data_IF_778754606950
#
_entry.id   IF_778754606950
#
_cell.length_a   1.000
_cell.length_b   1.000
_cell.length_c   1.000
_cell.angle_alpha   90.00
_cell.angle_beta   90.00
_cell.angle_gamma   90.00
#
_symmetry.space_group_name_H-M   'P 1'
#
loop_
_entity.id
_entity.type
_entity.pdbx_description
1 polymer ?
#
# COMPACT_ATOMS: atom_id res chain seq x y z
N UNK A 1 -4.30 31.36 -16.17
CA UNK A 1 -3.99 30.91 -15.41
C UNK A 1 -5.42 30.44 -14.30
N UNK A 2 -5.79 29.19 -14.32
CA UNK A 2 -6.63 28.27 -14.18
C UNK A 2 -6.58 28.25 -12.71
N UNK A 3 -7.01 28.48 -11.70
CA UNK A 3 -7.38 28.31 -10.06
C UNK A 3 -7.36 26.50 -9.59
N UNK A 4 -6.53 26.40 -9.32
CA UNK A 4 -5.72 24.67 -8.83
C UNK A 4 -6.49 24.68 -7.37
N UNK A 5 -7.86 24.21 -7.45
CA UNK A 5 -8.95 23.14 -6.31
C UNK A 5 -8.03 22.61 -5.32
N UNK A 6 -7.40 22.85 -4.38
CA UNK A 6 -6.32 21.69 -3.76
C UNK A 6 -7.44 21.05 -2.74
N UNK A 7 -7.58 19.81 -3.02
CA UNK A 7 -8.19 18.51 -2.56
C UNK A 7 -7.89 18.40 -1.14
N UNK A 8 -9.25 18.58 -0.13
CA UNK A 8 -9.39 19.11 1.07
C UNK A 8 -9.41 17.57 2.20
N UNK A 9 -9.02 16.47 1.52
CA UNK A 9 -8.55 15.25 2.06
C UNK A 9 -7.07 14.89 2.21
N UNK A 10 -6.77 13.90 3.07
CA UNK A 10 -5.74 13.28 3.23
C UNK A 10 -5.44 12.61 1.90
N UNK A 11 -4.83 12.63 0.98
CA UNK A 11 -4.43 11.98 -0.16
C UNK A 11 -4.37 10.67 -0.23
N UNK A 12 -4.85 9.55 -0.34
CA UNK A 12 -4.76 8.10 0.03
C UNK A 12 -6.07 7.57 0.87
N UNK A 13 -6.63 8.53 1.38
CA UNK A 13 -8.35 8.08 2.10
C UNK A 13 -9.76 8.14 1.26
N UNK A 14 -9.26 7.74 0.06
CA UNK A 14 -10.70 7.20 -1.18
C UNK A 14 -9.30 6.06 -2.15
N UNK A 15 -8.68 5.40 -1.80
CA UNK A 15 -8.16 4.71 -2.82
C UNK A 15 -6.72 3.77 -2.60
N UNK A 16 -6.86 2.95 -1.98
CA UNK A 16 -6.49 1.64 -1.74
C UNK A 16 -5.69 1.47 0.14
N UNK A 17 -5.37 0.34 -0.06
CA UNK A 17 -4.75 0.14 1.22
C UNK A 17 -3.66 1.03 1.60
N UNK A 18 -3.90 1.17 2.93
CA UNK A 18 -2.71 2.44 3.37
C UNK A 18 -2.07 1.46 4.64
N UNK A 19 -0.64 1.57 4.75
CA UNK A 19 -0.07 1.54 5.81
C UNK A 19 0.89 2.37 6.37
N UNK A 20 1.43 2.48 7.88
CA UNK A 20 2.23 3.50 8.59
C UNK A 20 3.29 3.09 8.42
N UNK A 21 4.32 4.55 8.29
CA UNK A 21 5.71 3.62 8.27
C UNK A 21 6.16 5.23 9.13
N UNK A 22 6.95 4.52 10.42
CA UNK A 22 7.82 6.28 10.42
C UNK A 22 9.15 5.93 10.69
N UNK A 23 9.72 7.09 10.23
CA UNK A 23 11.37 7.20 9.60
C UNK A 23 12.23 6.78 11.04
N UNK A 24 13.17 5.93 10.83
CA UNK A 24 14.09 5.82 11.73
C UNK A 24 15.70 6.19 11.32
N UNK A 25 16.38 6.28 12.55
CA UNK A 25 17.49 6.68 12.02
C UNK A 25 18.20 6.02 11.20
N UNK A 26 18.32 4.55 10.88
CA UNK A 26 18.64 3.60 9.70
C UNK A 26 18.10 3.85 8.50
N UNK A 27 16.98 4.78 8.69
CA UNK A 27 16.40 5.12 7.12
C UNK A 27 17.13 6.69 6.30
N UNK A 28 17.71 7.00 7.73
CA UNK A 28 17.80 8.25 6.78
C UNK A 28 19.61 8.28 6.42
N UNK A 29 20.91 9.32 5.88
CA UNK A 29 21.80 9.51 5.15
C UNK A 29 22.38 10.85 5.70
N UNK A 30 23.47 11.27 5.36
CA UNK A 30 23.92 12.27 5.80
C UNK A 30 23.59 13.38 5.15
N UNK A 31 22.60 13.71 4.69
CA UNK A 31 21.94 14.40 4.15
C UNK A 31 20.61 14.91 4.80
N UNK A 32 20.60 13.79 6.01
CA UNK A 32 19.47 14.29 6.92
C UNK A 32 18.24 14.43 6.54
N UNK A 33 18.35 13.60 5.61
CA UNK A 33 16.83 12.75 4.63
C UNK A 33 16.80 11.70 4.79
N UNK A 34 15.14 10.59 4.13
CA UNK A 34 15.46 9.48 3.74
C UNK A 34 16.14 9.10 2.93
N UNK A 35 17.26 8.36 2.99
CA UNK A 35 18.21 7.74 1.85
C UNK A 35 17.18 6.75 0.58
N UNK A 36 17.43 7.52 -0.60
CA UNK A 36 16.18 7.26 -1.95
C UNK A 36 16.00 5.86 -1.54
N UNK A 37 17.07 4.83 -1.76
CA UNK A 37 16.53 3.52 -1.77
C UNK A 37 15.64 2.83 -0.33
N UNK A 38 15.88 3.47 0.52
CA UNK A 38 14.93 2.62 1.83
C UNK A 38 13.12 3.39 1.18
N UNK A 39 12.65 3.97 0.34
CA UNK A 39 11.52 4.44 -0.09
C UNK A 39 11.10 2.23 -0.33
N UNK A 40 12.05 1.35 -0.73
CA UNK A 40 11.94 0.24 -1.44
C UNK A 40 11.82 -0.38 -0.46
N UNK A 41 12.31 -0.46 0.89
CA UNK A 41 12.07 -1.12 2.55
C UNK A 41 10.51 -0.88 2.65
N UNK A 42 10.19 0.76 2.56
CA UNK A 42 8.90 0.92 2.74
C UNK A 42 7.73 0.62 1.89
N UNK A 43 7.80 0.69 0.62
CA UNK A 43 6.90 -0.30 -0.46
C UNK A 43 6.66 -1.56 0.03
N UNK A 44 7.96 -1.97 0.05
CA UNK A 44 7.96 -3.67 0.58
C UNK A 44 7.16 -4.15 1.75
N UNK A 45 7.27 -3.19 2.88
CA UNK A 45 6.41 -3.16 3.94
C UNK A 45 5.19 -3.58 3.75
N UNK A 46 4.65 -2.55 3.11
CA UNK A 46 3.19 -1.93 2.72
C UNK A 46 2.56 -3.30 1.87
N UNK A 47 3.71 -3.74 0.88
CA UNK A 47 3.08 -4.57 0.06
C UNK A 47 2.61 -5.86 0.31
N UNK A 48 3.61 -6.14 1.57
CA UNK A 48 3.60 -7.71 2.51
C UNK A 48 2.28 -7.42 3.69
N UNK A 49 1.97 -6.19 3.95
CA UNK A 49 1.10 -6.25 4.70
C UNK A 49 -0.38 -6.43 3.68
N UNK A 50 -0.45 -5.61 2.90
CA UNK A 50 -1.30 -5.87 1.65
C UNK A 50 -1.65 -7.19 1.49
N UNK A 51 -0.16 -7.86 1.00
CA UNK A 51 -1.04 -9.78 0.64
C UNK A 51 -1.33 -9.78 1.99
N UNK A 52 -1.09 -9.64 3.20
CA UNK A 52 -1.91 -10.48 4.68
C UNK A 52 -2.71 -9.95 4.40
N UNK A 53 -3.11 -8.62 4.20
CA UNK A 53 -4.73 -8.39 4.48
C UNK A 53 -5.69 -9.16 2.89
N UNK A 54 -5.38 -9.78 2.25
CA UNK A 54 -5.76 -10.80 1.47
C UNK A 54 -5.98 -11.94 1.53
N UNK A 55 -5.24 -12.33 3.20
CA UNK A 55 -4.95 -13.98 3.55
C UNK A 55 -3.73 -14.33 2.67
N UNK A 56 -2.95 -13.69 2.38
CA UNK A 56 -1.60 -14.44 1.64
C UNK A 56 -0.23 -13.82 2.23
N UNK A 57 -0.25 -15.08 3.10
CA UNK A 57 1.05 -15.24 3.83
C UNK A 57 2.40 -15.69 3.02
N UNK A 58 3.53 -14.92 2.45
CA UNK A 58 4.32 -15.36 1.51
C UNK A 58 5.37 -16.93 1.95
N UNK A 59 5.18 -16.85 3.49
CA UNK A 59 6.32 -17.83 4.03
C UNK A 59 5.34 -18.98 3.94
N UNK A 60 3.59 -19.15 4.07
CA UNK A 60 2.74 -20.19 4.19
C UNK A 60 2.48 -20.54 2.43
N UNK A 61 2.97 -19.51 1.77
CA UNK A 61 2.11 -19.96 0.46
C UNK A 61 3.80 -20.74 -0.33
N UNK A 62 4.76 -20.44 0.36
CA UNK A 62 5.99 -20.82 -0.18
C UNK A 62 6.22 -22.63 0.52
N UNK A 63 5.52 -22.86 1.05
CA UNK A 63 5.33 -24.44 2.04
C UNK A 63 4.17 -24.83 1.13
N UNK A 64 3.55 -24.53 0.74
CA UNK A 64 1.97 -25.15 0.69
C UNK A 64 2.05 -25.00 -1.15
N UNK A 65 2.46 -24.30 -1.56
CA UNK A 65 2.52 -24.33 -3.11
C UNK A 65 3.55 -24.38 -4.06
N UNK A 66 5.02 -24.19 -3.05
CA UNK A 66 6.21 -24.15 -3.86
C UNK A 66 6.43 -22.92 -4.41
N UNK A 67 5.76 -22.10 -4.69
CA UNK A 67 6.12 -20.49 -5.47
C UNK A 67 6.44 -19.54 -4.37
N UNK A 68 7.06 -18.50 -5.04
CA UNK A 68 7.55 -17.40 -4.41
C UNK A 68 7.27 -15.93 -5.31
N UNK A 69 7.17 -14.64 -4.46
CA UNK A 69 7.29 -14.06 -5.24
C UNK A 69 8.30 -13.23 -5.13
N UNK A 70 9.26 -12.59 -6.07
CA UNK A 70 10.01 -11.96 -6.63
C UNK A 70 9.93 -10.46 -6.99
N UNK A 71 10.53 -9.34 -6.82
CA UNK A 71 10.60 -8.14 -7.67
C UNK A 71 11.31 -8.43 -8.95
N UNK A 72 10.84 -7.77 -10.30
CA UNK A 72 11.67 -8.75 -11.04
C UNK A 72 12.00 -6.92 -12.02
N UNK A 73 11.00 -6.17 -11.53
CA UNK A 73 11.26 -4.44 -11.94
C UNK A 73 10.75 -3.72 -10.73
N UNK A 74 11.08 -2.32 -10.90
CA UNK A 74 11.16 -1.20 -10.23
C UNK A 74 11.42 0.09 -10.64
N UNK A 75 10.53 1.15 -10.19
CA UNK A 75 10.65 2.42 -11.02
C UNK A 75 9.54 3.59 -9.90
N UNK A 76 11.03 4.45 -9.61
CA UNK A 76 10.51 5.82 -8.57
C UNK A 76 10.81 6.45 -8.83
N UNK A 77 9.89 7.86 -8.61
CA UNK A 77 9.79 8.82 -8.78
C UNK A 77 9.80 9.73 -7.43
N UNK A 78 11.04 10.59 -7.07
CA UNK A 78 11.11 11.35 -6.27
C UNK A 78 10.00 12.72 -6.01
N UNK A 79 10.05 12.65 -4.96
CA UNK A 79 8.83 14.39 -5.15
C UNK A 79 9.59 15.52 -3.94
N UNK A 80 9.57 14.99 -2.88
CA UNK A 80 9.80 15.46 -1.79
C UNK A 80 10.71 14.77 -0.36
N UNK A 81 11.46 15.26 0.14
CA UNK A 81 12.29 14.25 1.01
C UNK A 81 11.37 14.08 2.55
N UNK A 82 11.77 12.96 2.77
CA UNK A 82 11.23 12.85 4.65
C UNK A 82 12.30 12.90 5.46
N UNK A 83 12.26 12.93 6.66
CA UNK A 83 12.99 13.30 7.61
C UNK A 83 12.97 12.53 8.76
N UNK A 84 14.17 11.91 9.83
CA UNK A 84 13.99 11.28 11.04
C UNK A 84 12.32 11.69 11.53
N UNK A 85 12.03 10.58 12.21
CA UNK A 85 10.93 10.74 13.06
C UNK A 85 9.52 11.56 12.19
N UNK A 86 9.27 11.29 10.53
CA UNK A 86 8.07 11.95 9.52
C UNK A 86 7.27 10.59 10.01
N UNK A 87 5.94 10.30 10.20
CA UNK A 87 5.53 9.64 10.11
C UNK A 87 4.50 9.76 8.61
N UNK A 88 5.19 8.54 8.08
CA UNK A 88 4.51 8.45 6.13
C UNK A 88 3.60 7.47 5.85
N UNK A 89 2.46 7.46 5.59
CA UNK A 89 1.34 6.26 4.90
C UNK A 89 1.65 6.01 3.83
N UNK A 90 2.28 4.95 3.11
CA UNK A 90 2.43 3.93 2.34
C UNK A 90 0.75 3.56 1.88
N UNK A 91 0.27 4.19 0.44
CA UNK A 91 -1.01 3.47 -0.11
C UNK A 91 0.21 2.06 -1.46
N UNK A 92 -1.02 1.29 -1.37
CA UNK A 92 -0.63 0.07 -2.22
C UNK A 92 -1.54 -0.56 -3.02
N UNK A 93 -1.78 -0.38 -4.12
CA UNK A 93 -2.53 -0.99 -5.15
C UNK A 93 -1.97 -2.11 -6.22
N UNK A 94 -3.11 -3.26 -6.34
CA UNK A 94 -2.20 -3.73 -7.95
C UNK A 94 -2.88 -2.42 -8.76
N UNK A 95 -1.96 -2.18 -9.81
CA UNK A 95 -2.33 -1.90 -11.06
C UNK A 95 -2.87 -2.68 -12.64
N UNK A 96 -1.96 -4.18 -12.99
CA UNK A 96 -2.14 -4.93 -13.04
C UNK A 96 -2.03 -6.43 -12.69
N UNK A 97 -2.77 -7.04 -13.24
CA UNK A 97 -2.62 -8.52 -12.60
C UNK A 97 -2.66 -9.49 -14.24
N UNK A 98 -1.65 -9.92 -13.90
CA UNK A 98 -0.61 -11.28 -14.73
C UNK A 98 -1.40 -12.69 -14.28
N UNK A 99 -0.83 -13.66 -15.13
CA UNK A 99 -0.61 -15.37 -15.39
C UNK A 99 0.38 -15.04 -14.02
N UNK A 100 1.50 -14.53 -14.40
CA UNK A 100 2.76 -14.81 -13.36
C UNK A 100 3.05 -13.96 -12.81
N UNK A 101 2.56 -12.98 -12.61
CA UNK A 101 3.08 -11.44 -12.43
C UNK A 101 2.11 -10.33 -12.31
N UNK A 102 2.50 -9.29 -10.87
CA UNK A 102 1.53 -8.68 -10.28
C UNK A 102 2.51 -7.75 -10.72
N UNK A 103 1.42 -6.13 -11.12
CA UNK A 103 2.16 -4.93 -10.94
C UNK A 103 2.04 -4.11 -10.46
N UNK A 104 2.29 -4.02 -9.29
CA UNK A 104 2.05 -2.87 -8.09
C UNK A 104 2.22 -0.90 -8.24
N UNK A 105 1.19 -0.40 -8.10
CA UNK A 105 1.26 1.35 -7.70
C UNK A 105 1.63 1.44 -6.36
N UNK A 106 2.51 2.15 -5.68
CA UNK A 106 2.75 2.41 -4.39
C UNK A 106 3.50 4.21 -4.37
N UNK A 107 2.56 4.92 -3.27
CA UNK A 107 2.63 6.32 -3.08
C UNK A 107 2.92 6.01 -1.62
N UNK A 108 4.14 7.21 -0.97
CA UNK A 108 4.71 7.47 0.32
C UNK A 108 3.86 8.87 0.15
N UNK A 109 3.29 9.10 1.57
CA UNK A 109 2.70 10.28 1.75
C UNK A 109 3.16 10.94 3.17
N UNK A 110 3.30 12.06 3.72
CA UNK A 110 3.32 12.60 4.50
C UNK A 110 2.45 13.88 4.69
N UNK A 111 1.64 14.07 5.53
CA UNK A 111 0.72 15.20 5.80
C UNK A 111 0.18 15.93 4.75
N UNK A 112 -0.33 15.08 3.38
CA UNK A 112 -0.96 15.52 2.28
C UNK A 112 0.25 15.58 1.58
N UNK A 113 1.12 15.35 2.03
CA UNK A 113 2.10 15.60 0.64
C UNK A 113 3.02 14.76 -0.23
N UNK A 114 2.78 14.32 -1.40
CA UNK A 114 3.49 13.74 -1.84
C UNK A 114 4.93 13.20 -2.07
N UNK A 115 5.43 12.42 -1.43
CA UNK A 115 7.24 12.32 -1.36
C UNK A 115 7.60 11.69 -2.34
N UNK A 116 6.95 10.15 -2.70
CA UNK A 116 7.74 9.50 -3.80
C UNK A 116 6.73 8.74 -4.72
N UNK A 117 6.77 8.46 -5.72
CA UNK A 117 6.03 7.31 -6.31
C UNK A 117 6.82 5.96 -6.93
N UNK A 118 6.15 4.78 -6.71
CA UNK A 118 6.93 3.79 -7.47
C UNK A 118 5.93 3.02 -8.22
N UNK A 119 6.41 2.21 -9.21
CA UNK A 119 5.84 0.82 -10.04
C UNK A 119 6.82 -0.18 -9.85
N UNK A 120 6.27 -1.49 -9.24
CA UNK A 120 6.62 -2.55 -8.82
C UNK A 120 6.00 -3.60 -9.50
N UNK A 121 6.75 -4.33 -10.15
CA UNK A 121 6.45 -5.65 -10.81
C UNK A 121 7.55 -6.95 -9.99
N UNK A 122 5.74 -7.50 -9.85
CA UNK A 122 6.59 -8.70 -8.73
C UNK A 122 6.12 -10.11 -9.94
N UNK A 123 7.06 -10.72 -10.00
CA UNK A 123 7.02 -12.28 -10.64
C UNK A 123 7.11 -13.57 -9.82
N UNK A 124 5.75 -14.38 -9.99
CA UNK A 124 5.79 -15.93 -9.44
C UNK A 124 6.94 -16.56 -9.74
N UNK A 125 7.46 -17.07 -9.09
CA UNK A 125 8.35 -18.34 -9.87
C UNK A 125 8.40 -19.78 -8.76
N UNK A 126 8.93 -20.44 -9.16
CA UNK A 126 8.72 -21.90 -8.72
C UNK A 126 10.04 -21.61 -7.63
N UNK A 127 9.74 -21.88 -6.14
CA UNK A 127 10.74 -21.99 -5.61
C UNK A 127 12.10 -22.25 -5.16
N UNK A 128 12.45 -23.69 -5.95
CA UNK A 128 13.23 -24.29 -6.16
C UNK A 128 14.24 -23.92 -7.46
N UNK A 129 13.65 -23.75 -8.35
CA UNK A 129 14.10 -23.69 -9.75
C UNK A 129 14.37 -22.48 -9.94
N UNK A 130 13.52 -21.24 -9.08
CA UNK A 130 13.73 -19.80 -9.76
C UNK A 130 13.18 -19.46 -11.09
N UNK A 131 12.42 -20.35 -11.53
CA UNK A 131 11.50 -20.02 -12.97
C UNK A 131 10.19 -19.31 -12.87
N UNK A 132 9.85 -18.92 -13.80
CA UNK A 132 8.64 -18.04 -13.91
C UNK A 132 7.50 -19.00 -14.08
N UNK A 133 6.45 -19.51 -13.02
CA UNK A 133 5.51 -19.90 -12.78
C UNK A 133 4.22 -19.05 -12.85
N UNK A 134 2.78 -20.42 -13.21
CA UNK A 134 1.45 -19.72 -12.95
C UNK A 134 1.26 -19.22 -11.19
N UNK A 135 0.56 -18.00 -11.20
CA UNK A 135 0.29 -17.83 -9.69
C UNK A 135 -1.11 -18.56 -9.43
N UNK A 136 -0.83 -19.61 -8.48
CA UNK A 136 -1.71 -20.31 -7.77
C UNK A 136 -3.28 -19.76 -8.09
N UNK A 137 -4.66 -20.93 -8.66
CA UNK A 137 -5.62 -20.05 -8.45
C UNK A 137 -6.32 -19.38 -7.11
N UNK A 138 -6.15 -20.23 -5.93
CA UNK A 138 -6.97 -19.40 -5.05
C UNK A 138 -5.99 -17.82 -4.62
N UNK A 139 -4.86 -17.63 -4.82
CA UNK A 139 -4.36 -17.03 -4.50
C UNK A 139 -3.99 -15.59 -5.83
N UNK A 140 -4.99 -15.88 -6.92
CA UNK A 140 -4.98 -15.11 -7.99
C UNK A 140 -6.49 -14.64 -7.70
N UNK A 141 -7.15 -15.52 -6.81
CA UNK A 141 -8.71 -14.97 -6.44
C UNK A 141 -8.68 -14.22 -5.47
N UNK A 142 -7.53 -14.21 -4.75
CA UNK A 142 -7.20 -13.83 -3.68
C UNK A 142 -6.67 -12.11 -3.43
N UNK A 143 -5.80 -11.77 -4.66
CA UNK A 143 -5.12 -10.58 -5.34
C UNK A 143 -6.14 -9.97 -5.97
N UNK A 144 -6.96 -10.52 -6.85
CA UNK A 144 -7.93 -10.03 -7.92
C UNK A 144 -9.26 -9.21 -6.51
N UNK A 145 -9.60 -9.95 -5.12
CA UNK A 145 -10.05 -9.48 -4.47
C UNK A 145 -9.55 -8.15 -3.76
N UNK A 146 -8.77 -8.27 -3.32
CA UNK A 146 -7.65 -7.36 -3.25
C UNK A 146 -7.80 -7.17 -1.50
N UNK A 147 -7.30 -6.35 -0.79
CA UNK A 147 -7.60 -6.40 0.98
C UNK A 147 -9.18 -5.98 1.50
N UNK A 148 -9.53 -6.12 2.49
CA UNK A 148 -10.68 -5.62 2.89
C UNK A 148 -10.73 -3.82 3.12
N UNK A 149 -11.55 -3.53 2.49
CA UNK A 149 -12.00 -2.20 2.61
C UNK A 149 -11.36 -0.98 4.13
N UNK A 150 -10.04 -0.49 4.26
CA UNK A 150 -9.82 0.17 5.55
C UNK A 150 -10.65 1.53 5.59
N UNK A 151 -11.74 1.79 5.27
CA UNK A 151 -11.74 2.82 5.04
C UNK A 151 -11.94 3.46 6.41
N UNK A 152 -11.63 4.52 7.45
CA UNK A 152 -12.37 4.60 8.50
C UNK A 152 -13.71 4.52 8.44
N UNK A 153 -14.44 4.08 9.32
CA UNK A 153 -15.76 4.69 9.45
C UNK A 153 -16.37 5.92 10.20
N UNK A 154 -16.06 7.39 9.17
CA UNK A 154 -17.13 8.04 9.42
C UNK A 154 -18.37 7.88 10.03
N UNK A 155 -18.69 7.53 11.30
CA UNK A 155 -19.89 7.74 11.91
C UNK A 155 -20.36 8.74 12.05
N UNK A 156 -20.96 9.76 10.67
CA UNK A 156 -21.83 10.69 10.39
C UNK A 156 -23.26 10.25 10.46
N UNK A 157 -24.01 10.31 11.21
CA UNK A 157 -25.59 10.13 10.88
C UNK A 157 -26.38 8.93 12.02
N UNK A 158 -26.88 9.45 13.10
CA UNK A 158 -28.20 9.85 13.30
C UNK A 158 -28.53 10.41 14.77
N UNK A 159 -28.30 11.90 15.22
CA UNK A 159 -29.01 12.41 15.89
C UNK A 159 -30.69 12.92 15.75
N UNK A 160 -31.37 11.49 15.40
CA UNK A 160 -32.37 11.54 15.44
C UNK A 160 -33.36 12.73 16.96
N UNK A 161 -33.37 13.70 16.91
CA UNK A 161 -33.92 14.77 17.57
C UNK A 161 -35.36 14.03 17.67
N UNK A 162 -35.90 13.54 18.56
CA UNK A 162 -37.49 13.31 19.31
C UNK A 162 -37.65 13.71 20.78
N UNK A 163 -38.34 15.15 20.60
CA UNK A 163 -38.95 16.06 21.69
C UNK A 163 -40.10 15.80 21.60
N UNK A 164 -41.14 14.39 22.48
CA UNK A 164 -42.27 14.08 21.68
C UNK A 164 -43.19 15.19 23.08
N UNK A 165 -43.38 15.92 23.14
CA UNK A 165 -44.11 16.88 24.12
C UNK A 165 -45.99 16.49 24.03
N UNK A 166 -46.51 16.13 25.37
CA UNK A 166 -47.40 15.54 25.24
C UNK A 166 -48.10 16.21 26.94
N UNK A 167 -48.09 16.71 27.16
CA UNK A 167 -49.50 17.36 28.46
C UNK A 167 -50.63 16.11 28.16
N UNK A 168 -51.29 15.91 29.24
CA UNK A 168 -52.22 16.55 29.82
C UNK A 168 -52.18 15.65 31.06
#
# INVERSE_FOLDING_TARGET
>A
MRDMKTPSSPPGAEIGFAWPIRVYYEDTDAGGIVFYANYLKFFERARTEWLRACGIEQGRLARETGTLFIVSSTALDYRSPARLDDLLTIVSRIERLGRASVDFAQEAWRDGTLLATGTIRVGCVDAAALRPTAIAPAVLAALRRGPPDTRPNNGAGNTGTGVSTAGI
#
